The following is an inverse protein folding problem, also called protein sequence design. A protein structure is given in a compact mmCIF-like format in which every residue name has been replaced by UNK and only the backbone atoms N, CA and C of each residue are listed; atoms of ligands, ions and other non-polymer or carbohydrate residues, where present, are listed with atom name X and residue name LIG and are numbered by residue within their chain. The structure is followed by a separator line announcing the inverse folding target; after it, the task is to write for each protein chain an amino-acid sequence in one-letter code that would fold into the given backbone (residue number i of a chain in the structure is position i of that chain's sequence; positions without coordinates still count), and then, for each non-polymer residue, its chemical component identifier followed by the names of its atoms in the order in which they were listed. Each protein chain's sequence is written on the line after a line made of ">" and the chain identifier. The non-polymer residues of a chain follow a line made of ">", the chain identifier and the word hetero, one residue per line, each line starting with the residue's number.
data_IF_991292143831
#
_entry.id   IF_991292143831
#
_cell.length_a   1.000
_cell.length_b   1.000
_cell.length_c   1.000
_cell.angle_alpha   90.00
_cell.angle_beta   90.00
_cell.angle_gamma   90.00
#
_symmetry.space_group_name_H-M   'P 1'
#
loop_
_entity.id
_entity.type
_entity.pdbx_description
1 polymer ?
#
# COMPACT_ATOMS: atom_id res chain seq x y z
N UNK A 1 6.07 -3.18 -9.05
CA UNK A 1 7.31 -2.93 -7.91
C UNK A 1 6.46 -1.55 -8.49
N UNK A 2 6.11 -0.73 -7.68
CA UNK A 2 6.12 1.10 -7.58
C UNK A 2 6.94 1.87 -7.22
N UNK A 3 7.30 2.08 -8.77
CA UNK A 3 8.06 3.32 -9.25
C UNK A 3 7.80 4.74 -8.61
N UNK A 4 9.11 5.09 -8.09
CA UNK A 4 9.74 6.46 -8.08
C UNK A 4 10.03 7.06 -9.34
N UNK A 5 9.07 8.67 -9.35
CA UNK A 5 7.80 9.22 -8.55
C UNK A 5 7.08 8.78 -9.06
N UNK A 6 6.29 8.04 -7.83
CA UNK A 6 5.08 7.33 -7.81
C UNK A 6 3.78 8.62 -8.61
N UNK A 7 3.21 9.05 -7.98
CA UNK A 7 2.30 9.52 -8.65
C UNK A 7 2.68 10.20 -10.28
N UNK A 8 3.84 10.69 -10.96
CA UNK A 8 3.78 10.77 -12.04
C UNK A 8 4.12 9.09 -12.81
N UNK A 9 3.98 8.44 -12.10
CA UNK A 9 4.00 6.92 -12.80
C UNK A 9 2.76 6.64 -12.86
N UNK A 10 2.34 6.79 -12.15
CA UNK A 10 0.70 6.22 -11.81
C UNK A 10 -0.13 7.29 -13.07
N UNK A 11 -0.30 8.25 -13.08
CA UNK A 11 -0.92 9.44 -14.00
C UNK A 11 -0.53 9.26 -15.53
N UNK A 12 0.82 8.60 -15.60
CA UNK A 12 1.29 8.08 -16.93
C UNK A 12 1.06 6.78 -17.38
N UNK A 13 0.88 6.03 -16.44
CA UNK A 13 -0.01 4.51 -16.83
C UNK A 13 -1.47 4.62 -16.90
N UNK A 14 -2.36 5.60 -16.28
CA UNK A 14 -3.59 6.11 -16.44
C UNK A 14 -4.11 6.59 -17.64
N UNK A 15 -2.74 7.51 -18.47
CA UNK A 15 -2.57 7.89 -19.66
C UNK A 15 -2.60 7.12 -20.89
N UNK A 16 -1.89 6.41 -20.80
CA UNK A 16 -1.53 5.26 -21.73
C UNK A 16 -2.81 4.13 -21.86
N UNK A 17 -3.80 4.34 -20.56
CA UNK A 17 -4.38 3.46 -20.47
C UNK A 17 -5.63 3.76 -20.84
N UNK A 18 -6.25 5.55 -20.70
CA UNK A 18 -7.69 5.96 -21.91
C UNK A 18 -6.64 6.25 -22.83
N UNK A 19 -5.80 6.23 -23.44
CA UNK A 19 -5.56 6.60 -24.86
C UNK A 19 -5.61 4.72 -25.55
N UNK A 20 -5.52 3.26 -24.68
CA UNK A 20 -6.06 2.48 -25.33
C UNK A 20 -7.62 2.20 -25.22
N UNK A 21 -7.99 2.78 -24.43
CA UNK A 21 -9.68 2.94 -24.85
C UNK A 21 -10.26 4.13 -25.83
N UNK A 22 -9.75 5.05 -26.01
CA UNK A 22 -9.65 5.93 -27.25
C UNK A 22 -9.67 4.91 -28.51
N UNK A 23 -8.83 4.48 -28.71
CA UNK A 23 -8.29 3.54 -29.69
C UNK A 23 -9.60 2.74 -30.01
N UNK A 24 -9.95 1.62 -28.98
CA UNK A 24 -10.64 1.02 -28.97
C UNK A 24 -12.48 1.36 -29.44
N UNK A 25 -12.54 2.19 -28.79
CA UNK A 25 -13.79 3.15 -29.17
C UNK A 25 -14.10 4.30 -30.28
N UNK A 26 -12.69 4.12 -31.15
CA UNK A 26 -12.94 5.00 -32.54
C UNK A 26 -13.07 3.58 -33.28
N UNK A 27 -14.30 4.40 -34.33
CA UNK A 27 -14.62 4.24 -35.40
C UNK A 27 -14.11 4.07 -36.96
N UNK A 28 -13.23 3.57 -37.82
CA UNK A 28 -12.86 3.58 -38.62
C UNK A 28 -13.75 4.59 -39.79
N UNK A 29 -13.18 5.91 -40.15
CA UNK A 29 -14.21 7.05 -40.66
C UNK A 29 -14.10 7.75 -40.30
N UNK A 30 -14.42 7.72 -38.63
CA UNK A 30 -14.64 9.11 -37.84
C UNK A 30 -13.14 10.18 -37.73
N UNK A 31 -13.50 11.14 -37.20
CA UNK A 31 -12.47 12.06 -37.03
C UNK A 31 -11.65 11.18 -35.14
N UNK A 32 -10.83 11.09 -35.19
CA UNK A 32 -9.92 10.10 -33.64
C UNK A 32 -9.70 11.47 -33.31
N UNK A 33 -10.33 11.50 -32.09
CA UNK A 33 -9.81 12.40 -30.96
C UNK A 33 -8.78 12.53 -30.57
N UNK A 34 -7.41 13.29 -30.46
CA UNK A 34 -6.27 14.13 -30.70
C UNK A 34 -5.81 13.72 -29.35
N UNK A 35 -5.31 13.01 -28.44
CA UNK A 35 -4.37 12.52 -27.78
C UNK A 35 -3.13 12.91 -27.00
N UNK A 36 -2.54 13.20 -28.18
CA UNK A 36 -0.97 13.88 -27.83
C UNK A 36 0.12 13.11 -27.20
N UNK A 37 -0.54 11.97 -27.28
CA UNK A 37 0.66 10.50 -26.57
C UNK A 37 1.86 11.09 -26.83
N UNK A 38 2.25 11.40 -27.78
CA UNK A 38 3.57 11.59 -28.16
C UNK A 38 4.38 12.83 -27.31
N UNK A 39 4.01 13.79 -27.32
CA UNK A 39 4.11 14.95 -26.00
C UNK A 39 4.24 14.29 -24.82
N UNK A 40 2.86 14.08 -24.36
CA UNK A 40 2.86 13.57 -23.59
C UNK A 40 3.75 12.47 -23.07
N UNK A 41 3.94 11.49 -23.71
CA UNK A 41 5.41 10.49 -23.44
C UNK A 41 6.51 11.13 -23.16
N UNK A 42 6.83 12.23 -23.70
CA UNK A 42 8.31 13.21 -23.47
C UNK A 42 7.89 13.89 -23.00
N UNK A 43 6.98 14.66 -22.34
CA UNK A 43 7.16 15.48 -21.26
C UNK A 43 7.12 14.51 -19.77
N UNK A 44 6.83 12.70 -19.61
CA UNK A 44 6.78 12.43 -18.90
C UNK A 44 8.57 11.88 -18.57
N UNK A 45 9.22 11.45 -19.75
CA UNK A 45 10.29 10.93 -19.72
C UNK A 45 11.50 11.99 -19.17
N UNK A 46 10.86 13.29 -19.55
CA UNK A 46 11.89 14.24 -18.88
C UNK A 46 11.92 14.38 -17.58
N UNK A 47 10.94 14.09 -16.58
CA UNK A 47 10.98 14.01 -15.43
C UNK A 47 11.55 12.40 -14.82
N UNK A 48 11.61 11.87 -15.55
CA UNK A 48 11.82 10.50 -14.87
C UNK A 48 13.26 10.08 -15.68
N UNK A 49 13.70 10.55 -16.27
CA UNK A 49 15.48 10.65 -16.41
C UNK A 49 15.77 11.77 -16.32
N UNK A 50 15.24 12.48 -14.91
CA UNK A 50 16.43 13.27 -14.15
C UNK A 50 16.75 12.92 -12.98
N UNK A 51 17.69 12.60 -12.49
CA UNK A 51 18.34 11.59 -11.27
C UNK A 51 17.71 12.22 -9.92
N UNK A 52 18.07 13.50 -9.59
CA UNK A 52 17.12 14.26 -8.39
C UNK A 52 16.37 15.24 -8.84
N UNK A 53 14.97 15.20 -9.50
CA UNK A 53 14.23 16.38 -9.64
C UNK A 53 13.81 17.12 -8.73
N UNK A 54 13.97 18.67 -8.46
CA UNK A 54 13.27 19.23 -7.59
C UNK A 54 11.73 19.18 -7.84
N UNK A 55 10.90 19.59 -6.51
CA UNK A 55 9.81 19.83 -6.22
C UNK A 55 8.78 20.16 -7.01
N UNK A 56 9.41 21.89 -7.91
CA UNK A 56 8.77 22.23 -8.55
C UNK A 56 8.50 21.65 -9.81
N UNK A 57 9.54 21.15 -10.52
CA UNK A 57 9.86 20.16 -11.56
C UNK A 57 8.88 18.89 -12.06
N UNK A 58 8.66 18.13 -10.28
CA UNK A 58 7.81 17.20 -10.27
C UNK A 58 6.43 17.64 -10.47
N UNK A 59 6.27 18.98 -9.42
CA UNK A 59 4.69 19.29 -9.81
C UNK A 59 4.34 20.01 -11.12
N UNK A 60 5.27 20.53 -11.84
CA UNK A 60 5.05 20.45 -13.17
C UNK A 60 5.05 19.40 -14.47
N UNK A 61 5.57 18.34 -13.93
CA UNK A 61 5.26 17.18 -14.33
C UNK A 61 4.04 16.41 -14.09
N UNK A 62 3.69 16.67 -13.10
CA UNK A 62 2.29 15.83 -12.54
C UNK A 62 1.14 16.93 -13.10
N UNK A 63 0.98 18.28 -13.40
CA UNK A 63 0.18 18.95 -13.83
C UNK A 63 -0.13 18.88 -14.89
N UNK A 64 0.96 18.86 -16.10
CA UNK A 64 1.10 18.61 -17.26
C UNK A 64 0.18 16.73 -17.50
N UNK A 65 0.49 15.96 -16.96
CA UNK A 65 -0.10 14.76 -16.83
C UNK A 65 -1.50 14.78 -16.55
N UNK A 66 -1.82 15.36 -15.49
CA UNK A 66 -3.12 15.44 -15.12
C UNK A 66 -3.91 16.39 -16.35
N UNK A 67 -3.69 17.28 -16.94
CA UNK A 67 -3.89 18.02 -18.47
C UNK A 67 -4.41 16.90 -19.63
N UNK A 68 -3.55 16.27 -19.55
CA UNK A 68 -3.70 15.06 -20.65
C UNK A 68 -4.83 13.74 -20.20
N UNK A 69 -4.48 13.52 -19.35
CA UNK A 69 -5.36 12.65 -18.56
C UNK A 69 -6.90 13.12 -18.42
N UNK A 70 -7.55 14.37 -18.26
CA UNK A 70 -8.18 15.14 -18.05
C UNK A 70 -8.97 15.00 -19.99
N UNK A 71 -8.52 15.31 -20.46
CA UNK A 71 -8.71 15.44 -22.13
C UNK A 71 -9.45 14.05 -22.70
N UNK A 72 -8.32 12.82 -22.16
CA UNK A 72 -8.53 11.54 -22.86
C UNK A 72 -10.27 11.42 -22.08
N UNK A 73 -10.59 11.54 -20.51
CA UNK A 73 -11.68 11.28 -19.66
C UNK A 73 -12.52 11.84 -20.44
N UNK A 74 -12.35 13.18 -21.14
CA UNK A 74 -13.75 13.93 -21.54
C UNK A 74 -13.74 13.30 -23.36
N UNK A 75 -12.65 12.91 -23.65
CA UNK A 75 -13.06 12.29 -25.01
C UNK A 75 -13.70 10.98 -25.37
N UNK A 76 -13.67 9.78 -24.18
CA UNK A 76 -14.16 9.01 -23.78
C UNK A 76 -15.18 8.84 -23.86
N UNK A 77 -15.63 10.35 -22.63
CA UNK A 77 -16.84 10.39 -22.09
C UNK A 77 -18.54 10.65 -23.56
N UNK A 78 -17.64 12.17 -23.79
CA UNK A 78 -18.34 11.93 -24.84
C UNK A 78 -18.75 10.43 -26.21
N UNK A 79 -17.56 9.82 -26.54
CA UNK A 79 -17.97 8.98 -27.17
C UNK A 79 -18.79 7.92 -26.46
N UNK A 80 -18.69 7.81 -25.24
CA UNK A 80 -19.66 7.06 -24.72
C UNK A 80 -21.12 7.38 -24.56
N UNK A 81 -21.23 9.07 -24.68
CA UNK A 81 -22.55 9.32 -24.90
C UNK A 81 -22.63 9.86 -26.13
N UNK A 82 -22.30 8.99 -26.95
CA UNK A 82 -22.74 8.63 -28.79
C UNK A 82 -23.00 7.65 -28.64
N UNK A 83 -23.14 6.91 -28.03
CA UNK A 83 -23.86 4.82 -27.56
C UNK A 83 -22.80 4.25 -27.80
N UNK A 84 -21.17 4.43 -28.22
CA UNK A 84 -20.21 3.59 -27.60
C UNK A 84 -19.88 2.91 -26.63
N UNK A 85 -19.67 1.83 -26.70
CA UNK A 85 -19.85 0.61 -25.19
C UNK A 85 -18.59 0.31 -24.77
N UNK A 86 -17.74 0.36 -23.76
CA UNK A 86 -16.90 -0.56 -23.17
C UNK A 86 -17.48 -1.86 -22.38
N UNK A 87 -16.41 -2.90 -22.68
CA UNK A 87 -16.34 -3.98 -21.69
C UNK A 87 -16.59 -3.50 -20.42
N UNK A 88 -17.38 -4.54 -19.93
CA UNK A 88 -17.41 -4.44 -17.91
C UNK A 88 -16.13 -4.37 -17.38
N UNK A 89 -15.11 -4.92 -18.00
CA UNK A 89 -13.62 -4.97 -17.58
C UNK A 89 -12.77 -3.72 -17.65
N UNK A 90 -13.07 -2.90 -19.05
CA UNK A 90 -12.81 -1.72 -19.42
C UNK A 90 -13.41 -0.50 -18.62
N UNK A 91 -14.90 -0.83 -18.34
CA UNK A 91 -15.69 0.10 -17.31
C UNK A 91 -14.87 -0.01 -16.06
N UNK A 92 -15.13 -1.18 -15.59
CA UNK A 92 -14.32 -1.05 -14.48
C UNK A 92 -12.67 -0.54 -13.86
N UNK A 93 -11.88 -0.54 -15.21
CA UNK A 93 -10.90 0.25 -14.98
C UNK A 93 -10.74 1.34 -15.52
N UNK A 94 -11.74 1.81 -16.17
CA UNK A 94 -11.95 3.35 -16.28
C UNK A 94 -12.57 4.37 -14.98
N UNK A 95 -13.18 3.48 -14.44
CA UNK A 95 -13.91 4.26 -12.84
C UNK A 95 -12.49 3.99 -12.04
N UNK A 96 -11.77 3.35 -11.66
CA UNK A 96 -10.25 3.35 -11.15
C UNK A 96 -9.14 4.52 -11.88
N UNK A 97 -9.67 4.96 -12.77
CA UNK A 97 -8.51 5.47 -13.35
C UNK A 97 -9.23 7.33 -13.09
N UNK A 98 -10.41 7.12 -13.09
CA UNK A 98 -11.58 8.61 -12.72
C UNK A 98 -11.10 8.97 -11.42
N UNK A 99 -11.35 7.69 -10.49
CA UNK A 99 -11.07 7.97 -8.91
C UNK A 99 -9.48 8.26 -8.68
N UNK A 100 -8.59 7.77 -9.60
CA UNK A 100 -7.32 8.19 -9.72
C UNK A 100 -6.99 9.94 -10.09
N UNK A 101 -7.49 10.05 -11.15
CA UNK A 101 -7.51 11.01 -11.16
C UNK A 101 -7.94 12.11 -10.44
N UNK A 102 -9.05 12.06 -9.96
CA UNK A 102 -10.07 12.79 -9.05
C UNK A 102 -9.10 13.07 -7.51
N UNK A 103 -8.11 11.75 -6.97
CA UNK A 103 -7.24 11.89 -6.07
C UNK A 103 -6.15 13.10 -6.60
N UNK A 104 -5.37 12.29 -7.82
CA UNK A 104 -4.12 12.96 -7.88
C UNK A 104 -4.69 14.92 -8.06
N UNK A 105 -5.66 15.11 -8.60
CA UNK A 105 -6.03 16.64 -8.94
C UNK A 105 -6.40 17.13 -7.33
N UNK A 106 -7.37 16.39 -6.42
CA UNK A 106 -7.25 17.41 -5.50
C UNK A 106 -5.50 17.12 -4.68
N UNK A 107 -4.94 16.42 -4.87
CA UNK A 107 -3.42 16.63 -4.18
C UNK A 107 -2.72 17.30 -4.73
N UNK A 108 -2.94 17.99 -6.17
CA UNK A 108 -2.11 18.75 -7.01
C UNK A 108 -2.78 20.15 -6.32
N UNK A 109 -4.06 20.34 -6.85
CA UNK A 109 -4.64 21.76 -5.89
C UNK A 109 -4.56 22.16 -4.54
N UNK A 110 -4.58 21.02 -3.96
CA UNK A 110 -4.34 21.45 -2.61
C UNK A 110 -3.09 21.37 -1.78
N UNK A 111 -2.16 21.07 -2.78
CA UNK A 111 -0.70 20.93 -2.23
C UNK A 111 -0.47 19.74 -1.45
N UNK A 112 -0.94 19.02 -0.84
CA UNK A 112 -0.95 17.81 -0.08
C UNK A 112 -0.66 16.75 -0.95
N UNK A 113 -0.45 15.46 0.05
CA UNK A 113 0.25 14.31 -0.33
C UNK A 113 -0.17 13.34 0.38
N UNK A 114 -1.84 13.29 0.68
CA UNK A 114 -2.03 12.41 1.40
C UNK A 114 -3.69 12.87 0.75
N UNK A 115 -4.88 11.80 0.66
CA UNK A 115 -6.17 11.76 0.57
C UNK A 115 -6.54 10.10 0.84
N UNK A 116 -7.68 10.03 1.60
CA UNK A 116 -8.52 9.29 2.26
C UNK A 116 -8.41 8.06 1.02
N UNK A 117 -7.98 6.95 1.12
CA UNK A 117 -8.15 5.19 0.72
C UNK A 117 -7.22 5.72 -0.89
N UNK A 118 -6.21 6.35 -0.69
CA UNK A 118 -5.35 6.65 -2.38
C UNK A 118 -4.62 5.45 -2.87
N UNK A 119 -4.92 5.45 -3.77
CA UNK A 119 -5.19 4.58 -4.45
C UNK A 119 -3.27 4.72 -5.33
N UNK A 120 -2.09 3.75 -5.34
CA UNK A 120 -1.14 3.48 -5.44
C UNK A 120 -0.97 2.46 -6.76
N UNK A 121 -1.61 2.27 -7.17
CA UNK A 121 -2.04 0.91 -8.65
C UNK A 121 -3.24 0.84 -9.06
N UNK A 122 -2.72 0.88 -10.43
CA UNK A 122 -4.25 0.63 -11.33
C UNK A 122 -4.81 -0.85 -11.26
N UNK A 123 -3.55 -1.39 -11.10
CA UNK A 123 -3.35 -3.47 -11.46
C UNK A 123 -4.23 -3.51 -10.45
N UNK A 124 -3.61 -2.96 -8.82
CA UNK A 124 -4.47 -3.87 -7.61
C UNK A 124 -4.42 -2.31 -6.79
N UNK A 125 -6.08 -1.61 -7.07
CA UNK A 125 -6.26 -0.14 -6.56
C UNK A 125 -6.72 -0.16 -5.01
N UNK A 126 -6.39 -1.89 -4.17
CA UNK A 126 -6.48 -1.97 -3.16
C UNK A 126 -5.53 -1.69 -2.42
N UNK A 127 -4.21 -1.62 -2.93
CA UNK A 127 -2.92 -1.53 -2.40
C UNK A 127 -2.76 -0.30 -1.85
N UNK A 128 -2.59 -0.26 -0.16
CA UNK A 128 -2.44 1.39 0.44
C UNK A 128 -0.83 1.64 0.93
N UNK A 129 -0.65 3.05 0.92
CA UNK A 129 0.66 3.38 1.23
C UNK A 129 0.41 2.93 2.71
N UNK A 130 1.58 2.15 3.28
CA UNK A 130 2.35 2.30 4.63
C UNK A 130 3.01 2.81 5.40
N UNK A 131 3.12 4.08 6.33
CA UNK A 131 3.83 4.74 6.61
C UNK A 131 4.71 3.16 8.11
N UNK A 132 5.80 3.60 7.19
CA UNK A 132 6.99 2.65 8.54
C UNK A 132 7.28 3.75 9.43
N UNK A 133 7.68 4.95 9.14
CA UNK A 133 8.58 5.96 10.04
C UNK A 133 9.96 5.25 9.67
N UNK A 134 10.57 4.24 9.33
CA UNK A 134 11.82 3.82 9.03
C UNK A 134 13.02 5.26 8.40
N UNK A 135 13.74 5.13 8.67
CA UNK A 135 15.07 5.99 7.31
C UNK A 135 15.13 5.39 6.05
N UNK A 136 14.96 6.21 5.24
CA UNK A 136 15.44 5.69 4.11
C UNK A 136 14.40 5.17 3.36
N UNK A 137 13.46 4.47 3.86
CA UNK A 137 12.11 4.00 3.43
C UNK A 137 11.29 4.02 4.22
N UNK A 138 10.66 5.67 4.31
CA UNK A 138 9.59 5.53 5.03
C UNK A 138 7.84 5.37 4.94
N UNK A 139 7.76 4.77 3.30
CA UNK A 139 6.40 4.43 3.15
C UNK A 139 6.95 2.99 2.33
N UNK A 140 6.28 1.97 2.51
CA UNK A 140 5.72 0.62 1.94
C UNK A 140 4.24 0.27 1.42
N UNK A 141 4.66 -0.60 0.48
CA UNK A 141 3.02 -0.68 -0.42
C UNK A 141 2.81 -2.01 -0.77
N UNK A 142 1.67 -2.40 -0.14
CA UNK A 142 1.48 -3.71 -0.07
C UNK A 142 0.50 -4.06 0.94
N UNK A 143 0.19 -5.47 1.23
CA UNK A 143 -0.52 -6.14 2.22
C UNK A 143 0.39 -6.38 3.54
N UNK A 144 -0.11 -5.83 5.17
CA UNK A 144 0.11 -6.22 6.27
C UNK A 144 -0.37 -7.66 6.72
N UNK A 145 0.19 -8.57 6.72
CA UNK A 145 0.91 -9.59 7.51
C UNK A 145 0.87 -9.90 8.82
N UNK A 146 0.44 -10.97 9.33
CA UNK A 146 0.93 -11.48 10.81
C UNK A 146 0.45 -12.23 10.67
N UNK A 147 1.81 -13.70 10.98
CA UNK A 147 1.91 -14.80 10.67
C UNK A 147 2.44 -15.43 12.13
N UNK A 148 1.94 -16.26 12.24
CA UNK A 148 2.40 -17.83 12.91
C UNK A 148 3.47 -18.68 13.36
N UNK A 149 4.23 -18.78 13.60
CA UNK A 149 4.96 -20.47 12.96
C UNK A 149 4.93 -21.47 14.49
N UNK A 150 4.49 -22.20 14.51
CA UNK A 150 4.39 -23.61 15.23
C UNK A 150 5.02 -24.59 14.74
N UNK A 151 6.02 -25.37 15.34
CA UNK A 151 6.46 -26.74 14.74
C UNK A 151 6.76 -26.49 13.23
N UNK A 152 8.17 -25.32 13.03
CA UNK A 152 8.24 -25.17 11.86
C UNK A 152 6.97 -24.59 10.49
N UNK A 153 5.58 -25.26 10.94
CA UNK A 153 4.56 -24.64 9.96
C UNK A 153 4.21 -22.91 10.24
N UNK A 154 3.79 -22.62 9.37
CA UNK A 154 3.54 -20.83 9.22
C UNK A 154 2.33 -21.32 8.87
N UNK A 155 1.77 -20.20 9.41
CA UNK A 155 0.11 -20.00 9.36
C UNK A 155 0.23 -18.35 9.41
N UNK A 156 -0.76 -17.90 8.29
CA UNK A 156 -1.26 -16.24 7.90
C UNK A 156 -2.41 -16.52 9.19
N UNK A 157 -2.32 -15.60 10.00
CA UNK A 157 -3.44 -15.17 11.10
C UNK A 157 -4.05 -13.91 10.47
N UNK A 158 -3.42 -13.11 9.78
CA UNK A 158 -4.37 -11.94 9.61
C UNK A 158 -3.53 -11.04 8.49
N UNK A 159 -4.88 -10.68 7.62
CA UNK A 159 -4.10 -9.86 6.34
C UNK A 159 -4.99 -8.96 5.92
N UNK A 160 -4.52 -7.70 5.74
CA UNK A 160 -4.81 -6.23 5.39
C UNK A 160 -4.30 -5.37 4.85
N UNK A 161 -5.15 -5.04 3.57
CA UNK A 161 -4.61 -3.78 2.65
C UNK A 161 -4.42 -2.83 3.29
N UNK A 162 -5.12 -2.28 4.27
CA UNK A 162 -5.24 -1.39 5.00
C UNK A 162 -3.96 -1.11 6.02
N UNK A 163 -3.38 -0.15 6.83
CA UNK A 163 -2.67 0.18 7.36
C UNK A 163 -3.69 -0.06 9.54
N UNK A 164 -2.71 -1.17 10.15
CA UNK A 164 -3.69 -1.36 11.14
C UNK A 164 -2.21 -1.89 12.36
N UNK A 165 -2.29 -1.77 13.57
CA UNK A 165 -1.69 -1.56 14.78
C UNK A 165 -1.41 -3.35 14.73
N UNK A 166 -0.44 -3.89 14.72
CA UNK A 166 -0.21 -5.22 15.04
C UNK A 166 0.01 -5.48 16.37
N UNK A 167 0.22 -4.45 17.51
CA UNK A 167 0.01 -5.11 18.76
C UNK A 167 -1.22 -5.62 19.26
N UNK A 168 -2.20 -4.91 18.34
CA UNK A 168 -3.68 -5.34 18.57
C UNK A 168 -4.35 -6.27 18.20
N UNK A 169 -3.19 -7.59 17.80
CA UNK A 169 -3.46 -8.73 16.57
C UNK A 169 -3.23 -10.12 17.75
N UNK A 170 -2.29 -9.95 18.60
CA UNK A 170 -1.53 -10.97 19.33
C UNK A 170 -2.53 -11.67 20.05
N UNK A 171 -3.57 -10.88 20.74
CA UNK A 171 -4.57 -12.18 21.85
C UNK A 171 -5.58 -12.82 20.57
N UNK A 172 -5.78 -12.23 19.54
CA UNK A 172 -6.89 -13.13 18.41
C UNK A 172 -5.80 -14.35 17.84
N UNK A 173 -4.67 -13.75 17.38
CA UNK A 173 -3.51 -15.19 17.10
C UNK A 173 -3.51 -16.08 18.39
N UNK A 174 -3.34 -15.95 19.53
CA UNK A 174 -3.90 -16.34 20.51
C UNK A 174 -4.52 -17.52 21.12
N UNK A 175 -5.87 -17.04 21.04
CA UNK A 175 -6.90 -17.06 20.95
C UNK A 175 -7.28 -18.38 19.74
N UNK A 176 -6.72 -18.25 18.75
CA UNK A 176 -7.03 -19.40 17.54
C UNK A 176 -6.16 -20.18 17.51
N UNK A 177 -4.73 -19.81 18.20
CA UNK A 177 -3.82 -21.20 18.60
C UNK A 177 -4.81 -21.97 19.41
N UNK A 178 -5.12 -21.59 20.67
CA UNK A 178 -5.79 -22.29 21.69
C UNK A 178 -7.06 -23.21 21.17
N UNK A 179 -8.10 -22.54 19.92
CA UNK A 179 -8.91 -22.97 18.93
C UNK A 179 -8.49 -24.10 18.76
N UNK A 180 -7.67 -24.25 17.61
CA UNK A 180 -6.85 -25.16 17.03
C UNK A 180 -6.29 -26.44 18.25
N UNK A 181 -5.50 -26.00 19.22
CA UNK A 181 -4.62 -27.36 19.75
C UNK A 181 -5.27 -27.75 21.20
N UNK A 182 -6.26 -27.07 21.49
CA UNK A 182 -6.98 -27.01 22.77
C UNK A 182 -6.41 -26.51 23.89
N UNK A 183 -5.22 -25.98 24.34
CA UNK A 183 -5.08 -24.97 24.86
C UNK A 183 -3.98 -24.31 24.54
N UNK A 184 -3.33 -22.96 25.54
CA UNK A 184 -2.44 -21.71 25.21
C UNK A 184 -1.28 -22.26 25.30
N UNK A 185 -0.61 -21.54 24.34
CA UNK A 185 0.94 -21.55 24.16
C UNK A 185 1.52 -21.41 25.88
N UNK A 186 2.71 -22.01 26.10
CA UNK A 186 3.37 -21.88 27.00
C UNK A 186 4.26 -20.40 27.07
N UNK A 187 4.65 -20.16 26.00
CA UNK A 187 5.55 -19.11 25.40
C UNK A 187 4.96 -18.47 23.76
N UNK A 188 5.24 -17.05 23.50
CA UNK A 188 4.89 -16.48 22.67
C UNK A 188 6.74 -15.46 22.05
N UNK A 189 7.08 -15.98 21.35
CA UNK A 189 7.95 -15.58 20.84
C UNK A 189 7.44 -14.38 19.72
N UNK A 190 7.50 -12.81 19.79
CA UNK A 190 6.89 -11.70 19.51
C UNK A 190 8.01 -10.88 19.89
N UNK A 191 8.03 -9.99 18.39
CA UNK A 191 8.50 -8.39 18.60
C UNK A 191 8.03 -7.38 19.54
N UNK A 192 8.97 -6.72 19.77
CA UNK A 192 8.53 -6.02 20.84
C UNK A 192 7.74 -4.88 20.90
N UNK A 193 6.83 -4.58 19.81
CA UNK A 193 5.92 -4.06 19.32
C UNK A 193 4.49 -4.65 19.92
N UNK A 194 4.67 -6.38 20.30
CA UNK A 194 3.38 -6.94 20.51
C UNK A 194 3.60 -6.90 22.41
N UNK A 195 4.34 -6.16 23.22
CA UNK A 195 5.17 -5.91 24.15
C UNK A 195 4.34 -4.32 24.56
N UNK A 196 2.82 -4.60 24.45
CA UNK A 196 2.20 -3.51 25.48
C UNK A 196 1.76 -4.17 26.55
N UNK A 197 0.82 -3.05 27.56
CA UNK A 197 0.27 -3.83 29.26
C UNK A 197 -0.93 -4.63 28.62
N UNK A 198 -1.95 -4.25 27.49
CA UNK A 198 -2.84 -4.94 27.63
C UNK A 198 -2.19 -6.37 26.75
N UNK A 199 -1.36 -6.66 26.15
CA UNK A 199 -0.94 -7.83 25.82
C UNK A 199 -0.37 -9.08 27.01
N UNK A 200 0.57 -7.97 28.06
CA UNK A 200 1.22 -8.51 29.25
C UNK A 200 0.51 -8.89 30.18
N UNK A 201 -0.66 -8.19 30.18
CA UNK A 201 -1.87 -8.85 31.41
C UNK A 201 -2.30 -9.93 30.89
N UNK A 202 -2.92 -9.81 29.41
CA UNK A 202 -3.75 -11.08 28.66
C UNK A 202 -3.15 -12.53 28.96
N UNK A 203 -1.23 -12.35 28.69
CA UNK A 203 -0.34 -13.57 28.54
C UNK A 203 -0.38 -13.52 30.48
N UNK A 204 -0.20 -13.02 31.17
CA UNK A 204 -0.28 -13.48 32.63
C UNK A 204 -1.21 -14.10 33.09
N UNK A 205 -2.46 -13.45 32.90
CA UNK A 205 -3.69 -14.34 33.02
C UNK A 205 -3.91 -15.57 32.57
N UNK A 206 -3.63 -15.55 31.32
CA UNK A 206 -3.41 -17.46 30.83
C UNK A 206 -2.37 -18.12 31.36
N UNK A 207 -1.03 -17.50 32.17
CA UNK A 207 0.01 -18.32 32.43
C UNK A 207 1.03 -18.41 31.20
N UNK A 208 0.84 -17.21 29.98
CA UNK A 208 1.71 -17.57 28.81
C UNK A 208 2.81 -16.32 29.38
N UNK A 209 3.88 -16.88 28.60
CA UNK A 209 5.50 -16.18 28.57
C UNK A 209 5.21 -15.96 27.47
N UNK A 210 5.42 -14.05 27.45
CA UNK A 210 5.75 -13.24 26.12
C UNK A 210 7.10 -12.68 26.48
N UNK A 211 7.72 -12.84 25.27
CA UNK A 211 9.36 -12.87 25.08
C UNK A 211 9.81 -11.18 25.34
N UNK A 212 10.69 -10.89 25.16
CA UNK A 212 11.48 -9.79 25.26
C UNK A 212 11.41 -8.73 26.90
N UNK A 213 12.09 -7.55 26.14
CA UNK A 213 12.19 -6.95 27.64
C UNK A 213 11.46 -6.43 27.92
N UNK A 214 11.09 -6.20 30.00
CA UNK A 214 10.28 -5.34 30.47
C UNK A 214 10.01 -3.63 29.89
N UNK A 215 8.62 -3.69 30.18
CA UNK A 215 8.42 -2.33 29.82
C UNK A 215 8.91 -1.47 30.91
N UNK A 216 9.39 -0.49 30.69
CA UNK A 216 9.63 1.13 31.02
C UNK A 216 11.47 0.97 31.31
N UNK A 217 11.83 1.99 31.96
CA UNK A 217 12.81 2.03 32.04
C UNK A 217 13.74 0.51 32.51
N UNK A 218 14.89 0.30 31.91
CA UNK A 218 15.62 -0.96 32.45
C UNK A 218 15.62 -0.73 34.02
N UNK A 219 15.77 -2.09 34.48
CA UNK A 219 16.40 -2.43 35.80
C UNK A 219 18.41 -2.15 36.05
N UNK A 220 18.22 -1.93 37.23
CA UNK A 220 20.31 -2.57 37.14
C UNK A 220 20.49 -4.22 36.77
N UNK A 221 19.57 -4.44 37.47
CA UNK A 221 19.75 -6.22 37.55
C UNK A 221 18.51 -6.19 36.77
N UNK A 222 18.87 -7.44 35.57
CA UNK A 222 17.61 -7.91 34.87
C UNK A 222 18.04 -9.86 34.98
N UNK A 223 16.79 -10.49 35.93
CA UNK A 223 16.79 -11.65 36.62
C UNK A 223 16.98 -12.60 34.79
N UNK A 224 16.40 -11.92 34.24
CA UNK A 224 16.03 -13.04 32.87
C UNK A 224 16.93 -12.59 31.58
N UNK A 225 18.18 -12.22 32.04
CA UNK A 225 18.73 -11.84 30.75
C UNK A 225 19.44 -12.92 29.86
N UNK A 226 19.68 -14.03 30.05
CA UNK A 226 19.90 -15.30 29.61
C UNK A 226 18.93 -15.78 28.76
N UNK A 227 17.67 -15.93 29.65
CA UNK A 227 16.27 -16.58 28.62
C UNK A 227 16.17 -15.41 27.35
N UNK A 228 16.08 -14.14 28.09
CA UNK A 228 15.53 -13.56 27.12
C UNK A 228 16.78 -13.41 25.78
N UNK A 229 18.07 -13.22 25.75
CA UNK A 229 19.03 -13.90 24.73
C UNK A 229 18.79 -15.23 24.37
N UNK A 230 18.12 -16.03 24.34
CA UNK A 230 17.65 -17.28 23.96
C UNK A 230 16.46 -17.07 23.47
N UNK A 231 15.53 -16.42 23.55
CA UNK A 231 14.27 -16.04 23.63
C UNK A 231 14.21 -15.17 21.78
N UNK A 232 15.67 -14.20 21.83
CA UNK A 232 15.69 -13.56 20.63
C UNK A 232 16.56 -13.99 19.29
N UNK A 233 17.01 -14.97 19.84
CA UNK A 233 18.04 -16.05 19.23
C UNK A 233 17.00 -17.09 18.70
N UNK A 234 16.26 -17.96 19.32
CA UNK A 234 15.00 -18.52 18.87
C UNK A 234 14.04 -17.45 17.62
N UNK A 235 13.85 -16.88 18.08
CA UNK A 235 13.15 -16.11 16.85
C UNK A 235 13.24 -15.37 15.98
N UNK A 236 15.03 -15.32 15.69
CA UNK A 236 15.59 -15.24 14.66
C UNK A 236 16.18 -15.95 13.43
N UNK A 237 15.71 -17.36 14.06
CA UNK A 237 15.89 -18.37 13.46
C UNK A 237 15.24 -18.93 12.84
N UNK A 238 13.67 -18.30 12.82
CA UNK A 238 11.66 -18.20 12.60
C UNK A 238 12.06 -17.55 11.15
#
# INVERSE_FOLDING_TARGET
>A
QIKYPQDANLLNQARKSTEQLIDRLHTPGENKPRTYRKRAYKDYLALVRCRKPAAKKIRKAIGKQLSYLRRNLESIEKQLQQGKSLTSAEQNRLIVIQKVYEQQKYMYDNRTHSVPDRIVSLSQPWVRPIVRGKAGKPVEFGAKLDISVVDGFTRLEYLSFDAYNEAGTLRQTIEKYRERTGHYPTRVLADKIYRNRDNLNFCKEHGIRLSGPALGRPKKELPDRKQNYIDECERVEV
#
